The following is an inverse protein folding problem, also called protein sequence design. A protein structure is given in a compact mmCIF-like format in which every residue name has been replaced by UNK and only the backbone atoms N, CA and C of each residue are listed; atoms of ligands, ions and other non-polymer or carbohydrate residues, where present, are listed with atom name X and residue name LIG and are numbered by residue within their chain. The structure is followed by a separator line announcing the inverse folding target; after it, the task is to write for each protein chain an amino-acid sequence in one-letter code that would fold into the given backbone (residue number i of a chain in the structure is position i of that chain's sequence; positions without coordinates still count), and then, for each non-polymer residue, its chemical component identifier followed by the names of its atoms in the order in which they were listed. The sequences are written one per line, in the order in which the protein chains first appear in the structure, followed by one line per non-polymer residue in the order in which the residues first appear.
data_IF_162486240000
#
_entry.id   IF_162486240000
#
_cell.length_a   1.000
_cell.length_b   1.000
_cell.length_c   1.000
_cell.angle_alpha   90.00
_cell.angle_beta   90.00
_cell.angle_gamma   90.00
#
_symmetry.space_group_name_H-M   'P 1'
#
loop_
_entity.id
_entity.type
_entity.pdbx_description
1 polymer ?
#
# COMPACT_ATOMS: atom_id res chain seq x y z
N UNK A 1 20.28 -18.77 -7.30
CA UNK A 1 19.02 -18.66 -6.10
C UNK A 1 19.39 -20.04 -5.18
N UNK A 2 18.68 -20.42 -3.57
CA UNK A 2 19.17 -20.74 -2.96
C UNK A 2 17.14 -21.11 -3.33
N UNK A 3 17.20 -22.72 -3.50
CA UNK A 3 15.72 -22.56 -3.40
C UNK A 3 15.19 -23.87 -1.85
N UNK A 4 13.96 -23.90 -1.82
CA UNK A 4 13.35 -24.16 -0.46
C UNK A 4 14.30 -25.84 -0.03
N UNK A 5 14.65 -26.19 -1.05
CA UNK A 5 14.85 -27.78 -1.10
C UNK A 5 16.53 -28.05 -0.51
N UNK A 6 17.10 -26.50 -0.66
CA UNK A 6 18.28 -26.47 0.14
C UNK A 6 18.15 -26.21 2.06
N UNK A 7 16.89 -26.01 2.36
CA UNK A 7 16.11 -25.41 3.67
C UNK A 7 16.72 -26.80 4.65
N UNK A 8 17.36 -26.85 5.47
CA UNK A 8 16.77 -27.69 6.33
C UNK A 8 15.03 -27.56 6.90
N UNK A 9 14.83 -29.06 7.45
CA UNK A 9 13.06 -28.79 8.34
C UNK A 9 13.09 -27.37 9.16
N UNK A 10 14.63 -27.42 10.51
CA UNK A 10 14.10 -26.34 11.24
C UNK A 10 13.95 -25.04 10.08
N UNK A 11 14.91 -24.47 9.25
CA UNK A 11 14.68 -23.36 8.45
C UNK A 11 13.18 -23.11 7.33
N UNK A 12 12.59 -24.50 7.02
CA UNK A 12 11.53 -24.70 6.77
C UNK A 12 10.27 -23.98 7.74
N UNK A 13 10.51 -24.85 8.90
CA UNK A 13 9.31 -24.28 9.79
C UNK A 13 9.30 -22.75 10.27
N UNK A 14 10.76 -22.42 10.84
CA UNK A 14 11.16 -20.72 10.22
C UNK A 14 10.22 -19.83 9.68
N UNK A 15 10.07 -20.58 7.89
CA UNK A 15 9.90 -20.01 6.97
C UNK A 15 8.08 -19.67 7.20
N UNK A 16 7.50 -20.83 7.30
CA UNK A 16 6.10 -21.19 7.62
C UNK A 16 5.60 -20.18 8.96
N UNK A 17 6.32 -19.88 10.13
CA UNK A 17 6.51 -19.42 10.94
C UNK A 17 6.32 -17.43 10.60
N UNK A 18 6.96 -17.12 9.58
CA UNK A 18 7.41 -15.95 9.65
C UNK A 18 5.95 -15.46 8.52
N UNK A 19 5.83 -16.41 7.37
CA UNK A 19 4.50 -15.67 6.78
C UNK A 19 2.94 -16.10 7.39
N UNK A 20 2.89 -16.45 8.82
CA UNK A 20 1.75 -16.90 9.32
C UNK A 20 1.60 -14.93 9.97
N UNK A 21 0.31 -14.43 9.80
CA UNK A 21 0.08 -13.35 9.89
C UNK A 21 -0.31 -13.12 11.64
N UNK A 22 -0.94 -14.21 12.14
CA UNK A 22 -1.37 -14.65 13.53
C UNK A 22 -0.26 -15.06 14.89
N UNK A 23 0.75 -15.18 14.35
CA UNK A 23 2.37 -15.26 14.91
C UNK A 23 2.64 -13.83 15.47
N UNK A 24 2.84 -13.84 17.01
CA UNK A 24 3.66 -12.99 18.39
C UNK A 24 4.48 -12.49 17.65
N UNK A 25 5.29 -11.59 17.79
CA UNK A 25 6.87 -11.45 17.76
C UNK A 25 7.46 -12.25 18.42
N UNK A 26 7.27 -12.59 19.72
CA UNK A 26 7.90 -13.14 20.58
C UNK A 26 7.93 -14.48 20.40
N UNK A 27 6.98 -15.31 19.78
CA UNK A 27 7.36 -16.28 18.96
C UNK A 27 7.98 -16.53 18.21
N UNK A 28 8.00 -15.80 17.18
CA UNK A 28 9.34 -15.46 16.06
C UNK A 28 10.62 -15.65 16.60
N UNK A 29 10.66 -14.63 17.48
CA UNK A 29 11.91 -14.69 18.38
C UNK A 29 12.52 -15.27 19.06
N UNK A 30 11.27 -16.18 19.70
CA UNK A 30 11.84 -17.40 20.63
C UNK A 30 12.54 -18.42 19.49
N UNK A 31 11.83 -18.99 18.69
CA UNK A 31 12.20 -19.75 17.54
C UNK A 31 13.84 -19.92 17.16
N UNK A 32 13.51 -18.04 16.61
CA UNK A 32 14.92 -17.66 15.94
C UNK A 32 16.02 -17.75 16.97
N UNK A 33 15.89 -17.73 18.43
CA UNK A 33 17.00 -18.31 19.80
C UNK A 33 16.97 -19.73 19.65
N UNK A 34 15.89 -20.54 19.64
CA UNK A 34 15.85 -21.59 20.07
C UNK A 34 17.00 -22.61 18.89
N UNK A 35 17.36 -21.94 17.22
CA UNK A 35 18.05 -22.65 16.66
C UNK A 35 19.80 -23.01 16.89
N UNK A 36 19.91 -23.97 16.68
CA UNK A 36 21.22 -24.57 17.39
C UNK A 36 22.15 -23.85 15.84
N UNK A 37 23.63 -24.49 16.24
CA UNK A 37 24.44 -23.79 15.26
C UNK A 37 25.25 -23.29 15.27
N UNK A 38 26.51 -22.83 14.85
CA UNK A 38 27.32 -22.10 14.60
C UNK A 38 26.90 -20.59 14.22
N UNK A 39 27.46 -19.21 13.97
CA UNK A 39 26.87 -18.10 13.78
C UNK A 39 27.11 -18.19 12.25
N UNK A 40 28.36 -18.75 11.79
CA UNK A 40 27.95 -19.03 10.25
C UNK A 40 26.68 -19.65 9.74
N UNK A 41 26.42 -20.82 10.36
CA UNK A 41 25.53 -21.43 9.77
C UNK A 41 24.12 -21.17 10.28
N UNK A 42 23.87 -20.55 11.11
CA UNK A 42 22.46 -19.62 11.26
C UNK A 42 22.60 -18.59 10.39
N UNK A 43 23.62 -18.15 9.90
CA UNK A 43 23.31 -16.51 8.97
C UNK A 43 22.77 -17.68 7.93
N UNK A 44 23.66 -18.33 7.62
CA UNK A 44 23.34 -18.87 6.19
C UNK A 44 22.44 -19.25 6.30
N UNK A 45 21.21 -19.93 7.10
CA UNK A 45 19.70 -20.57 7.09
C UNK A 45 18.61 -18.97 7.08
N UNK A 46 19.02 -18.01 7.79
CA UNK A 46 18.13 -16.88 7.81
C UNK A 46 18.55 -15.98 6.74
N UNK A 47 19.33 -16.34 5.85
CA UNK A 47 19.94 -15.51 4.55
C UNK A 47 18.79 -16.11 3.70
N UNK A 48 19.16 -17.58 3.75
CA UNK A 48 17.71 -18.56 2.62
C UNK A 48 16.93 -18.16 3.16
N UNK A 49 16.04 -18.20 4.62
CA UNK A 49 14.65 -17.76 4.50
C UNK A 49 14.27 -16.32 4.34
N UNK A 50 15.49 -15.37 4.56
CA UNK A 50 15.04 -14.03 4.17
C UNK A 50 15.20 -13.86 2.66
N UNK A 51 15.54 -14.33 1.83
CA UNK A 51 15.47 -14.07 0.24
C UNK A 51 14.44 -15.05 -0.29
N UNK A 52 14.15 -15.64 0.24
CA UNK A 52 12.45 -16.93 0.24
C UNK A 52 11.21 -15.67 0.44
N UNK A 53 11.17 -14.91 1.49
CA UNK A 53 10.35 -14.35 2.30
C UNK A 53 10.36 -12.81 1.10
N UNK A 54 11.59 -12.39 0.69
CA UNK A 54 11.91 -11.67 0.15
C UNK A 54 10.65 -11.78 -1.81
N UNK A 55 11.04 -12.85 -1.95
CA UNK A 55 10.41 -13.63 -3.34
C UNK A 55 8.78 -13.47 -3.13
N UNK A 56 8.95 -14.06 -1.63
CA UNK A 56 7.15 -13.98 -1.37
C UNK A 56 6.53 -12.46 -1.39
N UNK A 57 6.89 -11.50 -0.80
CA UNK A 57 7.00 -10.68 -0.91
C UNK A 57 6.71 -9.74 -2.47
N UNK A 58 7.44 -9.82 -2.90
CA UNK A 58 7.37 -9.70 -4.66
C UNK A 58 6.53 -9.86 -5.11
N UNK A 59 5.92 -11.49 -5.12
CA UNK A 59 4.61 -12.27 -5.58
C UNK A 59 3.74 -11.92 -5.05
N UNK A 60 3.48 -11.08 -4.17
CA UNK A 60 2.12 -10.73 -3.32
C UNK A 60 2.13 -9.39 -3.82
N UNK A 61 2.63 -8.58 -3.79
CA UNK A 61 2.41 -7.15 -4.52
C UNK A 61 2.30 -7.13 -6.10
N UNK A 62 3.00 -8.17 -6.95
CA UNK A 62 2.36 -8.05 -7.99
C UNK A 62 1.07 -8.97 -8.13
N UNK A 63 0.42 -9.47 -6.87
CA UNK A 63 -0.92 -10.15 -7.32
C UNK A 63 -1.91 -9.05 -6.97
N UNK A 64 -1.35 -8.43 -6.20
CA UNK A 64 -2.19 -7.22 -5.01
C UNK A 64 -2.33 -5.92 -6.43
N UNK A 65 -1.04 -5.83 -7.25
CA UNK A 65 -1.32 -4.78 -8.03
C UNK A 65 -2.35 -5.26 -9.40
N UNK A 66 -1.95 -6.68 -9.67
CA UNK A 66 -3.24 -7.27 -10.61
C UNK A 66 -4.52 -7.21 -10.53
N UNK A 67 -5.13 -7.77 -9.14
CA UNK A 67 -5.94 -7.61 -8.47
C UNK A 67 -7.25 -6.25 -8.50
N UNK A 68 -6.00 -5.06 -7.98
CA UNK A 68 -6.57 -3.69 -8.40
C UNK A 68 -6.85 -3.41 -9.29
N UNK A 69 -5.57 -3.44 -10.31
CA UNK A 69 -6.31 -3.26 -12.05
C UNK A 69 -7.35 -3.90 -12.16
N UNK A 70 -7.81 -4.85 -11.80
CA UNK A 70 -9.14 -5.59 -12.24
C UNK A 70 -10.13 -5.43 -11.77
N UNK A 71 -9.79 -4.86 -10.71
CA UNK A 71 -11.04 -4.13 -9.64
C UNK A 71 -11.13 -2.97 -10.33
N UNK A 72 -10.08 -2.00 -10.42
CA UNK A 72 -10.63 -0.62 -11.26
C UNK A 72 -11.32 -0.73 -12.74
N UNK A 73 -10.85 -1.85 -13.26
CA UNK A 73 -11.19 -2.21 -14.58
C UNK A 73 -12.85 -2.23 -14.44
N UNK A 74 -13.56 -3.32 -13.58
CA UNK A 74 -15.20 -3.95 -13.60
C UNK A 74 -15.57 -2.98 -12.84
N UNK A 75 -15.03 -1.95 -11.69
CA UNK A 75 -15.73 -0.52 -11.43
C UNK A 75 -15.70 0.28 -12.68
N UNK A 76 -15.21 0.60 -13.39
CA UNK A 76 -15.33 1.48 -14.38
C UNK A 76 -16.17 1.03 -15.24
N UNK A 77 -15.99 -0.38 -16.23
CA UNK A 77 -17.21 -0.69 -16.75
C UNK A 77 -18.42 -1.29 -16.60
N UNK A 78 -18.67 -1.02 -14.76
CA UNK A 78 -19.94 -0.85 -14.42
C UNK A 78 -20.57 0.68 -14.90
N UNK A 79 -19.76 1.54 -13.72
CA UNK A 79 -20.08 2.78 -14.31
C UNK A 79 -20.19 3.46 -16.09
N UNK A 80 -19.53 2.63 -16.80
CA UNK A 80 -20.02 3.18 -18.17
C UNK A 80 -21.48 2.25 -18.79
N UNK A 81 -21.74 1.06 -18.00
CA UNK A 81 -22.92 0.31 -18.39
C UNK A 81 -24.03 1.41 -18.07
N UNK A 82 -23.98 1.68 -16.52
CA UNK A 82 -24.96 2.14 -16.08
C UNK A 82 -24.86 3.87 -16.71
N UNK A 83 -24.21 4.53 -17.07
CA UNK A 83 -24.15 5.79 -18.25
C UNK A 83 -24.96 5.23 -19.43
N UNK A 84 -24.55 3.95 -20.08
CA UNK A 84 -25.15 3.99 -21.19
C UNK A 84 -26.43 3.46 -21.26
N UNK A 85 -27.19 2.92 -20.31
CA UNK A 85 -28.66 2.32 -19.64
C UNK A 85 -28.93 3.55 -19.20
N UNK A 86 -28.45 4.77 -18.62
CA UNK A 86 -29.18 6.44 -17.88
C UNK A 86 -29.74 6.58 -19.44
N UNK A 87 -28.57 6.92 -20.60
CA UNK A 87 -28.73 8.08 -21.70
C UNK A 87 -30.02 7.12 -22.55
N UNK A 88 -30.00 5.56 -22.44
CA UNK A 88 -31.13 4.79 -23.41
C UNK A 88 -32.29 5.14 -22.68
N UNK A 89 -32.80 5.38 -21.07
CA UNK A 89 -33.66 5.55 -20.64
C UNK A 89 -34.24 7.44 -20.89
N UNK A 90 -33.46 7.73 -20.96
CA UNK A 90 -33.48 9.44 -21.05
C UNK A 90 -33.74 9.62 -22.66
N UNK A 91 -33.42 9.19 -23.70
CA UNK A 91 -33.37 9.06 -24.74
C UNK A 91 -34.95 8.35 -25.46
N UNK A 92 -35.38 7.51 -24.55
CA UNK A 92 -36.84 7.25 -24.56
C UNK A 92 -38.05 7.36 -23.96
N UNK A 93 -37.14 8.56 -23.20
CA UNK A 93 -38.69 9.04 -22.25
C UNK A 93 -38.92 8.38 -20.97
N UNK A 94 -38.07 6.27 -20.97
CA UNK A 94 -38.69 5.73 -20.01
C UNK A 94 -37.83 6.12 -18.50
N UNK A 95 -37.68 6.96 -17.46
CA UNK A 95 -37.31 7.49 -16.35
C UNK A 95 -37.54 6.49 -15.37
N UNK A 96 -38.51 5.57 -15.62
CA UNK A 96 -38.90 4.71 -14.51
C UNK A 96 -39.66 3.44 -14.87
N UNK A 97 -38.74 2.01 -15.10
CA UNK A 97 -39.80 0.93 -15.47
C UNK A 97 -39.14 -0.22 -14.53
N UNK A 98 -39.75 -1.14 -15.05
CA UNK A 98 -39.21 -2.69 -13.91
C UNK A 98 -39.78 -4.22 -15.00
N UNK A 99 -38.50 -4.55 -14.68
CA UNK A 99 -38.58 -5.92 -15.43
C UNK A 99 -38.75 -7.16 -14.46
N UNK A 100 -39.23 -8.50 -14.54
CA UNK A 100 -38.97 -9.60 -14.15
C UNK A 100 -38.42 -9.60 -12.95
N UNK A 101 -36.58 -9.17 -12.83
CA UNK A 101 -35.90 -9.09 -11.84
C UNK A 101 -35.51 -8.02 -11.35
N UNK A 102 -35.51 -6.79 -12.05
CA UNK A 102 -34.89 -5.57 -11.51
C UNK A 102 -36.06 -4.21 -11.58
N UNK A 103 -35.67 -3.32 -10.35
CA UNK A 103 -36.59 -1.80 -10.99
C UNK A 103 -35.26 -0.70 -11.51
N UNK A 104 -35.75 -0.09 -12.46
CA UNK A 104 -34.92 1.20 -12.74
C UNK A 104 -35.29 2.48 -12.91
N UNK A 105 -34.78 2.96 -11.84
CA UNK A 105 -35.15 4.70 -12.12
C UNK A 105 -34.27 5.43 -11.98
N UNK A 106 -34.43 6.59 -13.17
CA UNK A 106 -33.63 7.83 -12.32
C UNK A 106 -33.90 8.61 -11.41
N UNK A 107 -32.60 8.79 -10.55
CA UNK A 107 -33.38 9.48 -9.43
C UNK A 107 -32.43 11.11 -9.32
N UNK A 108 -32.91 12.09 -8.87
CA UNK A 108 -31.90 13.09 -8.60
C UNK A 108 -31.00 13.12 -7.32
N UNK A 109 -29.50 12.99 -7.95
CA UNK A 109 -28.66 13.20 -6.51
C UNK A 109 -28.38 14.41 -5.86
N UNK A 110 -28.65 14.68 -4.68
CA UNK A 110 -28.12 15.37 -3.45
C UNK A 110 -27.06 16.17 -4.47
N UNK A 111 -27.68 17.83 -4.36
CA UNK A 111 -26.71 18.76 -5.09
C UNK A 111 -25.16 18.64 -4.89
N UNK A 112 -24.01 18.79 -5.90
CA UNK A 112 -22.70 18.75 -5.36
C UNK A 112 -22.41 20.37 -5.52
N UNK A 113 -21.44 20.69 -4.95
CA UNK A 113 -20.46 22.27 -5.29
C UNK A 113 -19.94 21.30 -6.48
N UNK A 114 -19.66 22.90 -7.53
CA UNK A 114 -19.17 22.37 -8.74
C UNK A 114 -18.17 24.10 -8.55
N UNK A 115 -16.53 23.56 -8.10
CA UNK A 115 -15.37 25.10 -7.79
C UNK A 115 -15.29 25.06 -9.94
N UNK A 116 -15.33 26.28 -10.24
CA UNK A 116 -14.93 26.86 -11.76
C UNK A 116 -13.24 26.90 -11.83
N UNK A 117 -12.86 26.15 -12.16
CA UNK A 117 -10.98 26.47 -11.75
C UNK A 117 -10.71 27.31 -12.07
N UNK A 118 -11.28 28.50 -13.21
CA UNK A 118 -10.81 29.67 -13.15
C UNK A 118 -10.67 30.92 -12.30
N UNK A 119 -11.98 30.27 -10.99
CA UNK A 119 -11.53 30.92 -9.60
C UNK A 119 -11.24 30.09 -8.49
N UNK A 120 -10.29 29.51 -8.78
CA UNK A 120 -9.73 29.05 -7.61
C UNK A 120 -8.60 29.95 -6.20
N UNK A 121 -7.98 30.72 -7.13
CA UNK A 121 -7.25 31.94 -6.40
C UNK A 121 -8.39 32.72 -5.78
N UNK A 122 -9.45 32.73 -6.07
CA UNK A 122 -10.36 33.83 -5.20
C UNK A 122 -11.40 33.23 -4.40
N UNK A 123 -11.22 32.02 -3.98
CA UNK A 123 -11.70 30.95 -2.68
C UNK A 123 -11.45 32.15 -1.76
N UNK A 124 -12.41 32.01 -0.97
CA UNK A 124 -12.63 33.09 0.25
C UNK A 124 -11.41 32.02 1.36
N UNK A 125 -10.62 32.06 1.98
CA UNK A 125 -9.80 31.84 2.89
C UNK A 125 -10.82 31.11 3.73
N UNK A 126 -11.56 30.98 4.67
CA UNK A 126 -12.82 30.42 5.18
C UNK A 126 -12.88 29.20 4.64
N UNK A 127 -13.24 28.74 3.29
CA UNK A 127 -13.13 27.88 2.55
C UNK A 127 -12.19 27.10 2.71
N UNK A 128 -10.58 27.69 3.03
CA UNK A 128 -9.60 26.81 2.59
C UNK A 128 -9.25 26.08 3.79
N UNK A 129 -8.96 25.19 3.59
CA UNK A 129 -8.36 24.23 4.81
C UNK A 129 -7.13 24.27 4.56
N UNK A 130 -6.46 25.10 6.06
CA UNK A 130 -4.79 24.94 6.28
C UNK A 130 -4.21 23.85 6.09
N UNK A 131 -3.28 23.36 5.23
CA UNK A 131 -2.70 22.48 5.53
C UNK A 131 -1.31 22.84 6.04
N UNK A 132 -1.25 21.81 7.48
CA UNK A 132 0.30 21.90 8.30
C UNK A 132 1.44 21.60 7.27
N UNK A 133 2.27 22.08 8.02
CA UNK A 133 3.86 23.05 7.43
C UNK A 133 4.30 21.25 7.08
N UNK A 134 4.64 20.98 6.24
CA UNK A 134 5.40 19.47 5.50
C UNK A 134 7.01 20.00 5.67
N UNK A 135 7.74 19.10 6.51
CA UNK A 135 8.65 19.18 6.81
C UNK A 135 9.82 18.58 6.03
N UNK A 136 10.78 19.29 5.20
CA UNK A 136 11.31 19.10 4.05
C UNK A 136 12.50 18.27 4.88
N UNK A 137 12.66 16.96 5.34
CA UNK A 137 13.85 16.29 5.67
C UNK A 137 14.88 16.15 4.95
N UNK A 138 14.78 16.15 3.37
CA UNK A 138 15.96 16.21 2.86
C UNK A 138 16.71 17.16 2.90
N UNK A 139 16.21 18.48 2.84
CA UNK A 139 16.56 19.65 2.39
C UNK A 139 17.24 19.99 3.79
N UNK A 140 16.48 19.69 5.37
CA UNK A 140 16.95 19.88 6.69
C UNK A 140 18.79 19.05 6.37
N UNK A 141 18.81 17.38 6.31
CA UNK A 141 19.51 16.99 6.04
C UNK A 141 21.03 17.50 4.85
N UNK A 142 20.49 18.21 3.61
CA UNK A 142 21.54 18.73 3.10
C UNK A 142 22.11 19.65 4.13
N UNK A 143 20.93 20.86 4.45
CA UNK A 143 21.66 22.00 5.31
C UNK A 143 22.91 21.45 6.31
N UNK A 144 22.04 20.69 6.93
CA UNK A 144 23.30 19.73 8.24
C UNK A 144 24.73 19.42 7.75
N UNK A 145 24.56 18.77 6.52
CA UNK A 145 26.02 18.22 5.67
C UNK A 145 26.56 19.56 5.48
N UNK A 146 25.74 20.93 4.91
CA UNK A 146 26.90 21.69 4.71
C UNK A 146 27.43 22.89 5.88
N UNK A 147 27.00 22.28 7.18
CA UNK A 147 27.44 22.97 8.05
C UNK A 147 26.60 23.81 8.92
N UNK A 148 25.29 24.24 8.37
CA UNK A 148 24.36 25.01 8.91
C UNK A 148 23.44 24.76 10.47
N UNK A 149 24.06 25.30 11.06
CA UNK A 149 23.62 25.31 12.64
C UNK A 149 21.92 25.26 12.86
N UNK A 150 21.40 23.91 12.94
CA UNK A 150 19.99 23.68 13.46
C UNK A 150 20.06 23.09 14.45
N UNK A 151 20.77 23.44 15.52
CA UNK A 151 21.23 22.62 16.99
C UNK A 151 19.75 23.10 17.55
N UNK A 152 19.61 22.04 18.40
CA UNK A 152 17.95 22.02 18.97
C UNK A 152 16.72 21.78 18.50
N UNK A 153 16.83 21.72 16.61
CA UNK A 153 16.22 21.75 16.30
C UNK A 153 15.73 19.93 15.50
N UNK A 154 17.39 19.82 15.01
CA UNK A 154 17.53 18.24 14.35
C UNK A 154 18.91 18.36 14.09
N UNK A 155 19.48 16.76 14.28
CA UNK A 155 20.29 16.48 14.24
C UNK A 155 20.45 15.11 13.18
N UNK A 156 21.99 15.03 12.33
CA UNK A 156 22.02 13.64 11.46
C UNK A 156 22.36 12.63 12.81
N UNK A 157 21.46 11.45 12.34
CA UNK A 157 21.62 10.09 13.34
C UNK A 157 22.45 9.26 12.12
N UNK A 158 23.18 8.04 12.47
CA UNK A 158 23.55 7.89 11.85
C UNK A 158 23.30 5.60 12.60
N UNK A 159 22.84 5.44 11.99
CA UNK A 159 22.09 3.77 12.63
C UNK A 159 23.40 2.78 11.72
N UNK A 160 23.42 2.08 11.94
CA UNK A 160 24.23 0.18 11.84
C UNK A 160 22.75 -0.57 10.84
N UNK A 161 23.01 -1.40 9.60
CA UNK A 161 22.04 -2.33 9.91
C UNK A 161 23.04 -3.50 9.02
N UNK A 162 22.28 -5.11 9.21
CA UNK A 162 23.07 -5.99 8.63
C UNK A 162 22.70 -5.94 6.70
N UNK A 163 24.02 -6.05 6.40
CA UNK A 163 23.71 -6.55 4.71
C UNK A 163 24.15 -8.02 4.24
N UNK A 164 22.96 -8.55 3.83
CA UNK A 164 22.74 -10.09 3.20
C UNK A 164 23.19 -9.53 1.68
N UNK A 165 24.54 -10.14 1.30
CA UNK A 165 24.77 -10.10 -0.31
C UNK A 165 24.71 -11.39 -1.13
#
# INVERSE_FOLDING_TARGET
MATIYEMTDEYLALLELAEDPEVDPETLEGTLEALGGEIEEKADGYAKVMKQLEANVAALRAEEKRLSTKRTTCENNMKRMKQALQYAMEATGKTKFKTNLFSFGIQKNPAAVVIDEQYIENIPEEYLIPQEPKIDKTKMKEDLKAGKDLEGICHLEQTESLRIR
#
